data_IF_777951474178
#
_entry.id   IF_777951474178
#
_cell.length_a   1.000
_cell.length_b   1.000
_cell.length_c   1.000
_cell.angle_alpha   90.00
_cell.angle_beta   90.00
_cell.angle_gamma   90.00
#
_symmetry.space_group_name_H-M   'P 1'
#
loop_
_entity.id
_entity.type
_entity.pdbx_description
1 polymer ?
#
# COMPACT_ATOMS: atom_id res chain seq x y z
N UNK A 1 0.31 11.87 -14.25
CA UNK A 1 -0.64 11.58 -13.82
C UNK A 1 -0.49 11.39 -12.45
N UNK A 2 -1.15 12.17 -11.72
CA UNK A 2 -1.02 12.02 -9.94
C UNK A 2 -0.67 10.56 -9.39
N UNK A 3 0.31 10.67 -8.46
CA UNK A 3 0.71 9.33 -7.72
C UNK A 3 -0.45 8.13 -7.15
N UNK A 4 -0.59 7.20 -8.03
CA UNK A 4 -1.59 5.98 -7.49
C UNK A 4 -1.13 6.06 -5.44
N UNK A 5 -0.59 6.49 -5.02
CA UNK A 5 0.27 6.13 -4.08
C UNK A 5 -0.61 7.10 -2.73
N UNK A 6 -1.69 7.59 -2.92
CA UNK A 6 -2.12 8.31 -1.86
C UNK A 6 -2.58 7.86 -0.89
N UNK A 7 -2.57 6.57 -0.45
CA UNK A 7 -2.90 6.15 1.17
C UNK A 7 -1.45 5.51 1.80
N UNK A 8 -0.58 5.32 0.99
CA UNK A 8 1.06 5.58 1.25
C UNK A 8 1.20 6.64 1.56
N UNK A 9 0.87 8.06 1.15
CA UNK A 9 1.18 9.54 1.45
C UNK A 9 0.73 9.79 2.70
N UNK A 10 -0.93 9.14 2.80
CA UNK A 10 -1.49 9.33 4.14
C UNK A 10 -1.25 8.72 5.29
N UNK A 11 -0.66 7.54 4.94
CA UNK A 11 0.34 6.74 5.95
C UNK A 11 1.45 7.31 7.05
N UNK A 12 2.23 7.71 5.34
CA UNK A 12 3.26 8.04 6.00
C UNK A 12 3.51 9.77 5.31
N UNK A 13 2.90 11.02 5.64
CA UNK A 13 3.14 12.01 5.27
C UNK A 13 4.58 12.76 5.34
N UNK A 14 5.51 12.32 6.17
CA UNK A 14 6.77 13.10 6.68
C UNK A 14 7.55 12.09 5.65
N UNK A 15 7.57 11.27 5.06
CA UNK A 15 8.14 10.71 3.85
C UNK A 15 7.75 10.94 2.45
N UNK A 16 6.27 12.02 2.36
CA UNK A 16 6.28 12.59 1.17
C UNK A 16 7.40 12.59 0.09
N UNK A 17 8.74 13.43 -0.27
CA UNK A 17 9.58 13.37 -0.53
C UNK A 17 10.32 12.45 -0.60
N UNK A 18 10.53 11.46 -0.03
CA UNK A 18 11.05 10.42 -0.28
C UNK A 18 10.41 8.95 -1.39
N UNK A 19 8.67 8.73 -1.15
CA UNK A 19 8.00 8.32 -1.48
C UNK A 19 7.91 8.55 -3.08
N UNK A 20 8.18 10.10 -3.82
CA UNK A 20 7.99 10.15 -4.57
C UNK A 20 9.77 10.14 -5.32
N UNK A 21 10.41 10.39 -4.97
CA UNK A 21 11.95 9.87 -5.28
C UNK A 21 12.19 8.53 -5.30
N UNK A 22 12.02 7.66 -4.78
CA UNK A 22 11.53 6.42 -4.48
C UNK A 22 10.84 5.75 -5.83
N UNK A 23 9.87 6.63 -6.24
CA UNK A 23 9.00 5.69 -7.32
C UNK A 23 9.74 6.00 -8.48
N UNK A 24 10.28 7.07 -8.75
CA UNK A 24 10.86 7.58 -9.87
C UNK A 24 12.06 6.74 -10.16
N UNK A 25 12.92 6.53 -9.00
CA UNK A 25 14.18 5.90 -9.39
C UNK A 25 14.12 4.25 -8.91
N UNK A 26 13.20 4.11 -8.14
CA UNK A 26 13.63 2.14 -7.39
C UNK A 26 12.04 1.82 -8.19
N UNK A 27 12.26 0.65 -9.60
CA UNK A 27 11.13 0.22 -9.85
C UNK A 27 10.71 -0.58 -8.92
N UNK A 28 11.26 -1.64 -8.30
CA UNK A 28 11.15 -2.51 -6.79
C UNK A 28 9.62 -1.38 -5.72
N UNK A 29 10.30 -0.15 -5.32
CA UNK A 29 9.60 0.63 -4.96
C UNK A 29 8.40 0.61 -5.16
N UNK A 30 8.27 1.29 -6.84
CA UNK A 30 7.20 1.66 -7.74
C UNK A 30 6.24 0.32 -7.67
N UNK A 31 7.24 -0.84 -7.64
CA UNK A 31 6.01 -2.37 -7.43
C UNK A 31 5.03 -2.38 -6.62
N UNK A 32 5.91 -2.59 -5.12
CA UNK A 32 5.40 -2.91 -3.35
C UNK A 32 4.70 -1.70 -3.14
N UNK A 33 4.66 -0.12 -4.03
CA UNK A 33 4.10 0.49 -3.17
C UNK A 33 2.07 0.34 -4.37
N UNK A 34 2.57 0.14 -5.17
CA UNK A 34 1.28 0.17 -6.02
C UNK A 34 0.47 -1.24 -5.46
N UNK A 35 1.41 -2.35 -5.54
CA UNK A 35 0.24 -3.84 -4.43
C UNK A 35 0.03 -3.30 -3.22
N UNK A 36 0.57 -2.31 -2.25
CA UNK A 36 0.29 -1.78 -1.61
C UNK A 36 -1.27 -0.93 -1.10
N UNK A 37 -1.32 -0.39 -2.12
CA UNK A 37 -2.59 0.62 -2.52
C UNK A 37 -3.63 -0.52 -3.21
N UNK A 38 -3.14 -1.07 -3.72
CA UNK A 38 -4.22 -2.36 -4.65
C UNK A 38 -4.63 -3.34 -3.45
N UNK A 39 -4.40 -3.83 -2.27
CA UNK A 39 -4.67 -3.97 -1.24
C UNK A 39 -5.30 -3.51 -0.47
N UNK A 40 -5.37 -2.27 -0.17
CA UNK A 40 -5.78 -1.36 0.69
C UNK A 40 -7.56 -0.84 -0.32
N UNK A 41 -6.96 -0.65 -1.61
CA UNK A 41 -8.25 -0.76 -1.85
C UNK A 41 -9.44 -1.53 -2.56
N UNK A 42 -8.73 -3.01 -2.37
CA UNK A 42 -9.77 -3.55 -2.76
C UNK A 42 -10.24 -4.52 -1.00
N UNK A 43 -9.36 -3.72 0.31
CA UNK A 43 -10.04 -3.76 1.14
C UNK A 43 -11.21 -2.62 1.91
N UNK A 44 -10.78 -1.76 1.31
CA UNK A 44 -11.94 -1.02 1.47
C UNK A 44 -13.32 -1.11 0.54
N UNK A 45 -13.35 -1.36 -0.36
CA UNK A 45 -14.11 -2.04 -1.54
C UNK A 45 -15.25 -2.99 -0.64
N UNK A 46 -14.32 -4.18 -0.28
CA UNK A 46 -15.07 -5.05 0.76
C UNK A 46 -15.80 -4.84 1.75
N UNK A 47 -15.53 -3.92 2.60
CA UNK A 47 -15.77 -2.83 4.27
C UNK A 47 -16.90 -2.22 3.51
N UNK A 48 -17.17 -1.87 1.94
CA UNK A 48 -18.11 -1.25 1.61
C UNK A 48 -18.84 -1.95 1.05
N UNK A 49 -18.79 -2.86 0.53
CA UNK A 49 -19.56 -4.05 -0.02
C UNK A 49 -20.62 -4.52 1.00
N UNK A 50 -21.61 -5.10 -0.10
CA UNK A 50 -23.01 -6.14 1.25
C UNK A 50 -22.31 -7.14 1.08
N UNK A 51 -21.23 -8.08 -0.12
CA UNK A 51 -21.14 -8.91 -0.05
C UNK A 51 -19.92 -9.35 1.19
N UNK A 52 -20.10 -10.25 2.06
CA UNK A 52 -18.62 -10.58 3.14
C UNK A 52 -17.53 -11.07 2.42
N UNK A 53 -16.67 -11.00 1.62
CA UNK A 53 -15.45 -11.51 1.73
C UNK A 53 -15.15 -12.76 2.61
N UNK A 54 -14.56 -14.02 1.91
CA UNK A 54 -14.39 -15.12 3.10
C UNK A 54 -13.49 -15.18 3.82
N UNK A 55 -13.39 -14.90 4.75
CA UNK A 55 -12.60 -14.43 6.45
C UNK A 55 -10.99 -14.48 6.38
N UNK A 56 -10.85 -16.01 5.16
CA UNK A 56 -9.76 -16.34 5.20
C UNK A 56 -9.01 -15.56 3.92
N UNK A 57 -9.54 -15.43 2.91
CA UNK A 57 -9.28 -14.04 2.31
C UNK A 57 -8.73 -12.93 2.75
N UNK A 58 -9.70 -12.30 3.66
CA UNK A 58 -9.48 -11.07 4.32
C UNK A 58 -8.63 -11.37 5.49
N UNK A 59 -8.28 -12.24 5.97
CA UNK A 59 -6.82 -12.60 6.91
C UNK A 59 -5.72 -12.37 5.89
N UNK A 60 -5.61 -12.61 5.21
CA UNK A 60 -4.55 -13.31 3.69
C UNK A 60 -4.21 -11.79 3.43
N UNK A 61 -5.46 -10.74 2.67
CA UNK A 61 -4.82 -9.62 2.56
C UNK A 61 -4.64 -8.44 3.79
N UNK A 62 -5.02 -8.81 4.59
CA UNK A 62 -4.41 -8.09 5.96
C UNK A 62 -3.02 -8.59 6.35
N UNK A 63 -2.85 -9.54 6.48
CA UNK A 63 -1.41 -10.11 6.70
C UNK A 63 -0.17 -9.46 5.82
N UNK A 64 -0.89 -9.61 4.23
CA UNK A 64 -0.03 -8.92 3.11
C UNK A 64 0.14 -7.30 2.93
N UNK A 65 -0.75 -6.85 3.34
CA UNK A 65 -1.06 -4.94 3.93
C UNK A 65 0.37 -5.16 5.16
N UNK A 66 0.14 -5.74 5.96
CA UNK A 66 1.21 -5.90 7.04
C UNK A 66 2.67 -6.00 6.75
N UNK A 67 2.87 -7.00 5.56
CA UNK A 67 4.15 -7.13 5.69
C UNK A 67 4.67 -6.43 3.97
N UNK A 68 3.14 -6.09 3.36
CA UNK A 68 4.03 -4.59 2.63
C UNK A 68 4.19 -3.30 3.23
N UNK A 69 3.54 -2.77 4.41
CA UNK A 69 3.94 -1.68 4.94
C UNK A 69 5.06 -1.67 5.84
N UNK A 70 5.38 -3.13 6.41
CA UNK A 70 6.88 -3.26 6.77
C UNK A 70 7.97 -2.89 5.92
N UNK A 71 8.22 -3.40 4.83
CA UNK A 71 8.95 -3.75 3.99
C UNK A 71 9.14 -2.18 2.82
N UNK A 72 8.00 -1.21 3.53
CA UNK A 72 7.93 0.44 2.78
C UNK A 72 8.53 1.14 3.27
N UNK A 73 8.13 0.61 4.97
CA UNK A 73 8.81 1.64 5.92
C UNK A 73 10.11 1.21 6.39
N UNK A 74 10.88 0.05 5.91
CA UNK A 74 11.97 -0.59 5.46
C UNK A 74 13.08 0.50 4.21
N UNK A 75 12.33 0.53 3.59
CA UNK A 75 12.87 0.96 2.17
C UNK A 75 12.76 2.89 2.35
N UNK A 76 11.90 3.33 3.08
CA UNK A 76 11.92 4.74 3.77
C UNK A 76 12.81 5.33 4.43
N UNK A 77 12.76 4.27 5.22
CA UNK A 77 13.91 4.38 6.22
C UNK A 77 15.69 3.71 6.36
N UNK A 78 15.89 4.00 5.04
CA UNK A 78 17.07 3.39 4.17
C UNK A 78 17.69 4.22 3.46
#
# INVERSE_FOLDING_TARGET
MPPSFQVLIGEFPEAFERILELESVDPDFARLAREYDSINAALQLFETSIDPMPASHQMDLRRRKTYLKHKISTRLAA
#
